data_IF_267216377200
#
_entry.id   IF_267216377200
#
_cell.length_a   1.000
_cell.length_b   1.000
_cell.length_c   1.000
_cell.angle_alpha   90.00
_cell.angle_beta   90.00
_cell.angle_gamma   90.00
#
_symmetry.space_group_name_H-M   'P 1'
#
loop_
_entity.id
_entity.type
_entity.pdbx_description
1 polymer ?
#
# COMPACT_ATOMS: atom_id res chain seq x y z
N UNK A 1 0.79 15.37 -10.97
CA UNK A 1 -0.12 14.45 -11.49
C UNK A 1 -0.53 13.62 -11.14
N UNK A 2 -2.02 13.47 -10.83
CA UNK A 2 -2.12 11.84 -9.91
C UNK A 2 -1.68 10.68 -10.45
N UNK A 3 -1.19 9.82 -10.29
CA UNK A 3 -0.05 8.42 -10.34
C UNK A 3 -1.11 7.23 -9.64
N UNK A 4 -1.29 6.17 -10.55
CA UNK A 4 -1.60 4.94 -9.75
C UNK A 4 -1.29 3.55 -10.21
N UNK A 5 -0.98 2.47 -9.26
CA UNK A 5 -0.44 1.71 -9.59
C UNK A 5 -0.69 0.49 -8.55
N UNK A 6 -0.38 -0.65 -8.44
CA UNK A 6 -0.76 -1.74 -7.67
C UNK A 6 1.12 -2.40 -6.96
N UNK A 7 1.07 -1.73 -5.81
CA UNK A 7 2.59 -2.17 -5.25
C UNK A 7 2.36 -3.48 -3.72
N UNK A 8 3.59 -4.24 -3.70
CA UNK A 8 3.19 -5.01 -2.80
C UNK A 8 3.86 -4.77 -1.49
N UNK A 9 3.05 -5.00 0.00
CA UNK A 9 3.48 -4.93 1.17
C UNK A 9 3.63 -6.23 1.83
N UNK A 10 4.48 -6.23 2.47
CA UNK A 10 5.33 -7.56 3.34
C UNK A 10 3.58 -7.93 4.40
N UNK A 11 2.78 -8.95 4.04
CA UNK A 11 1.92 -9.49 5.39
C UNK A 11 2.29 -9.39 6.65
N UNK A 12 2.14 -8.88 7.38
CA UNK A 12 2.39 -9.44 8.97
C UNK A 12 1.03 -10.20 9.40
N UNK A 13 1.04 -10.50 10.74
CA UNK A 13 -0.04 -11.61 11.47
C UNK A 13 -1.10 -10.59 11.62
N UNK A 14 -0.69 -8.95 12.56
CA UNK A 14 -1.99 -8.28 12.98
C UNK A 14 -1.57 -7.14 12.44
N UNK A 15 -1.84 -6.96 10.87
CA UNK A 15 -1.53 -5.52 10.09
C UNK A 15 -3.27 -4.97 10.28
N UNK A 16 -2.65 -3.42 10.67
CA UNK A 16 -4.11 -2.24 10.27
C UNK A 16 -3.60 -1.28 9.73
N UNK A 17 -4.37 -0.28 9.04
CA UNK A 17 -4.37 0.93 8.05
C UNK A 17 -2.94 1.33 8.62
N UNK A 18 -2.61 1.78 9.67
CA UNK A 18 -1.45 2.69 10.57
C UNK A 18 -0.32 1.50 9.86
N UNK A 19 0.13 0.33 9.60
CA UNK A 19 0.68 -0.44 9.18
C UNK A 19 1.04 0.07 7.57
N UNK A 20 -0.21 -0.39 6.96
CA UNK A 20 -0.41 -0.06 5.54
C UNK A 20 0.43 0.78 5.08
N UNK A 21 -0.23 2.33 5.72
CA UNK A 21 0.58 3.80 5.41
C UNK A 21 1.78 4.00 5.65
N UNK A 22 2.42 3.09 6.86
CA UNK A 22 3.96 3.19 6.75
C UNK A 22 4.77 2.88 6.21
N UNK A 23 4.52 1.33 5.48
CA UNK A 23 4.85 0.76 4.11
C UNK A 23 4.51 1.49 2.97
N UNK A 24 3.57 2.28 2.48
CA UNK A 24 3.59 3.17 1.40
C UNK A 24 4.15 4.73 1.33
N UNK A 25 4.34 4.98 2.95
CA UNK A 25 5.21 5.83 2.96
C UNK A 25 6.57 5.70 2.62
N UNK A 26 7.11 4.79 2.98
CA UNK A 26 8.76 4.11 2.72
C UNK A 26 8.69 3.90 1.24
N UNK A 27 8.00 3.61 0.01
CA UNK A 27 8.30 3.51 -1.16
C UNK A 27 8.51 4.80 -1.62
N UNK A 28 8.63 5.93 -0.93
CA UNK A 28 8.35 7.89 -1.37
C UNK A 28 6.86 7.71 -2.37
N UNK A 29 6.19 7.18 -1.84
CA UNK A 29 5.06 7.54 -2.60
C UNK A 29 3.71 8.58 -1.57
N UNK A 30 3.27 9.72 -1.50
CA UNK A 30 2.71 10.32 -0.73
C UNK A 30 1.02 9.98 -1.18
N UNK A 31 0.62 8.76 -0.08
CA UNK A 31 -0.39 8.37 -0.56
C UNK A 31 -2.22 9.45 -0.66
N UNK A 32 -2.74 9.22 -1.61
CA UNK A 32 -3.66 10.22 -1.50
C UNK A 32 -4.91 8.97 -1.11
N UNK A 33 -5.03 7.88 -1.62
CA UNK A 33 -6.40 6.71 -1.27
C UNK A 33 -5.22 5.49 -1.69
N UNK A 34 -5.80 4.53 -0.66
CA UNK A 34 -5.18 2.87 -1.26
C UNK A 34 -6.16 2.06 -0.65
N UNK A 35 -6.21 1.13 -2.18
CA UNK A 35 -7.43 -0.08 -0.82
C UNK A 35 -6.53 -1.35 -1.17
N UNK A 36 -7.04 -2.67 -0.32
CA UNK A 36 -6.18 -3.91 -0.50
C UNK A 36 -6.87 -4.38 -1.81
N UNK A 37 -5.96 -5.49 -2.61
CA UNK A 37 -6.95 -6.13 -4.15
C UNK A 37 -6.98 -7.23 -3.64
N UNK A 38 -5.31 -7.49 -3.07
CA UNK A 38 -5.69 -9.23 -2.96
C UNK A 38 -4.60 -9.37 -1.64
N UNK A 39 -4.91 -10.44 -1.28
CA UNK A 39 -3.89 -11.18 0.20
C UNK A 39 -3.40 -12.60 0.11
N UNK A 40 -2.52 -12.43 0.50
CA UNK A 40 -2.05 -14.29 -0.40
C UNK A 40 -1.41 -14.32 1.55
N UNK A 41 -0.48 -15.59 1.94
CA UNK A 41 0.30 -15.88 2.89
C UNK A 41 1.28 -14.91 3.26
N UNK A 42 2.08 -14.48 1.75
CA UNK A 42 3.43 -13.10 2.15
C UNK A 42 3.23 -11.57 1.74
N UNK A 43 2.50 -11.51 1.11
CA UNK A 43 2.15 -9.74 0.70
C UNK A 43 0.67 -9.35 0.50
N UNK A 44 0.51 -8.39 1.22
CA UNK A 44 -0.54 -7.52 0.68
C UNK A 44 -0.53 -7.05 -1.05
N UNK A 45 -1.07 -6.84 -2.00
CA UNK A 45 -1.50 -6.36 -2.89
C UNK A 45 -2.47 -4.77 -2.39
N UNK A 46 -1.92 -3.81 -2.49
CA UNK A 46 -2.70 -2.16 -2.70
C UNK A 46 -2.05 -2.16 -4.08
N UNK A 47 -3.58 -1.50 -4.56
CA UNK A 47 -3.83 -0.30 -5.15
C UNK A 47 -3.69 1.17 -4.47
N UNK A 48 -2.42 2.29 -5.47
CA UNK A 48 -2.25 3.22 -4.50
C UNK A 48 -2.17 4.38 -5.52
N UNK A 49 -3.02 5.37 -5.36
CA UNK A 49 -3.17 6.21 -5.95
C UNK A 49 -1.63 7.69 -5.21
N UNK A 50 -1.16 8.35 -5.77
CA UNK A 50 -0.59 9.16 -5.38
C UNK A 50 -0.03 10.41 -5.73
N UNK A 51 0.34 11.74 -5.07
CA UNK A 51 0.79 12.56 -6.02
C UNK A 51 2.35 12.48 -6.07
N UNK A 52 2.41 12.28 -7.37
CA UNK A 52 4.16 12.84 -8.02
C UNK A 52 4.32 14.35 -7.69
#
# INVERSE_FOLDING_TARGET
MIKSEVVKIKKIKDFDNLYIEKELIKLNKNPIRWAIIDITSEYLSVSLSYKD
#
